data_IF_695905872667
#
_entry.id   IF_695905872667
#
_cell.length_a   1.000
_cell.length_b   1.000
_cell.length_c   1.000
_cell.angle_alpha   90.00
_cell.angle_beta   90.00
_cell.angle_gamma   90.00
#
_symmetry.space_group_name_H-M   'P 1'
#
loop_
_entity.id
_entity.type
_entity.pdbx_description
1 polymer ?
#
# COMPACT_ATOMS: atom_id res chain seq x y z
N UNK A 1 25.76 47.14 -29.61
CA UNK A 1 25.67 47.43 -31.28
C UNK A 1 24.76 46.43 -31.70
N UNK A 2 23.80 46.52 -32.25
CA UNK A 2 23.05 46.37 -33.26
C UNK A 2 23.63 46.48 -34.76
N UNK A 3 23.15 45.90 -35.77
CA UNK A 3 22.06 44.65 -35.97
C UNK A 3 22.22 43.94 -36.83
N UNK A 4 21.56 43.29 -37.48
CA UNK A 4 20.58 43.20 -39.12
C UNK A 4 20.30 41.41 -39.03
N UNK A 5 18.99 41.30 -39.03
CA UNK A 5 18.16 41.61 -40.62
C UNK A 5 18.01 40.74 -41.36
N UNK A 6 17.54 40.05 -41.82
CA UNK A 6 16.59 40.04 -43.47
C UNK A 6 16.34 38.42 -43.71
N UNK A 7 14.87 38.41 -43.35
CA UNK A 7 14.08 38.48 -44.39
C UNK A 7 13.91 37.68 -45.89
N UNK A 8 12.89 37.09 -46.29
CA UNK A 8 12.62 36.52 -47.45
C UNK A 8 12.61 34.83 -47.76
N UNK A 9 11.65 34.17 -48.22
CA UNK A 9 10.62 34.28 -49.21
C UNK A 9 9.64 33.06 -49.24
N UNK A 10 8.67 33.60 -49.29
CA UNK A 10 7.71 33.38 -49.97
C UNK A 10 7.28 32.22 -50.74
N UNK A 11 6.01 31.89 -50.55
CA UNK A 11 5.46 30.76 -51.80
C UNK A 11 5.90 30.10 -52.67
N UNK A 12 5.21 28.79 -51.92
CA UNK A 12 4.45 27.75 -53.03
C UNK A 12 3.11 27.21 -52.69
N UNK A 13 2.30 27.84 -52.52
CA UNK A 13 0.97 26.83 -52.72
C UNK A 13 1.24 25.95 -53.88
N UNK A 14 0.84 24.95 -53.47
CA UNK A 14 0.32 23.81 -54.67
C UNK A 14 -0.76 22.71 -53.64
N UNK A 15 -1.21 22.15 -54.46
CA UNK A 15 -2.60 21.49 -54.00
C UNK A 15 -2.28 20.30 -54.12
N UNK A 16 -2.11 19.75 -52.88
CA UNK A 16 -1.58 18.27 -52.44
C UNK A 16 -2.96 17.39 -52.09
N UNK A 17 -4.11 16.94 -52.87
CA UNK A 17 -5.11 16.49 -52.30
C UNK A 17 -4.95 15.63 -51.92
N UNK A 18 -5.53 15.64 -50.61
CA UNK A 18 -6.02 14.87 -49.54
C UNK A 18 -6.50 13.80 -50.27
N UNK A 19 -6.32 12.38 -50.69
CA UNK A 19 -6.78 11.65 -50.40
C UNK A 19 -6.87 11.24 -49.47
N UNK A 20 -8.72 11.20 -48.26
CA UNK A 20 -8.91 10.64 -47.26
C UNK A 20 -9.51 9.33 -47.49
N UNK A 21 -7.98 8.54 -47.29
CA UNK A 21 -8.65 6.88 -47.61
C UNK A 21 -9.32 7.14 -46.35
N UNK A 22 -10.78 6.77 -46.87
CA UNK A 22 -11.55 6.46 -45.51
C UNK A 22 -11.70 5.26 -45.50
N UNK A 23 -10.91 4.73 -43.86
CA UNK A 23 -10.57 3.18 -43.53
C UNK A 23 -12.03 2.42 -43.40
N UNK A 24 -13.17 1.73 -43.99
CA UNK A 24 -14.12 1.48 -43.89
C UNK A 24 -14.31 1.05 -42.21
N UNK A 25 -15.66 1.92 -41.83
CA UNK A 25 -15.75 1.61 -40.63
C UNK A 25 -15.91 -0.23 -39.87
N UNK A 26 -16.25 -0.97 -41.14
CA UNK A 26 -16.06 -1.97 -41.05
C UNK A 26 -15.05 -3.12 -40.17
N UNK A 27 -13.69 -2.34 -40.90
CA UNK A 27 -12.43 -2.57 -39.73
C UNK A 27 -12.33 -2.31 -38.74
N UNK A 28 -12.91 -1.15 -38.25
CA UNK A 28 -12.56 -0.97 -36.62
C UNK A 28 -13.59 -2.18 -35.90
N UNK A 29 -14.54 -2.22 -36.70
CA UNK A 29 -15.56 -3.17 -35.47
C UNK A 29 -15.00 -4.27 -35.26
N UNK A 30 -14.60 -5.17 -36.68
CA UNK A 30 -13.72 -6.65 -36.29
C UNK A 30 -12.73 -6.48 -35.20
N UNK A 31 -11.94 -5.56 -35.39
CA UNK A 31 -10.89 -5.66 -34.30
C UNK A 31 -11.41 -5.28 -32.78
N UNK A 32 -12.19 -4.67 -32.72
CA UNK A 32 -13.04 -4.18 -31.13
C UNK A 32 -13.45 -5.77 -30.75
N UNK A 33 -14.48 -6.02 -31.89
CA UNK A 33 -14.71 -7.66 -31.77
C UNK A 33 -13.84 -8.86 -31.06
N UNK A 34 -12.50 -8.82 -32.08
CA UNK A 34 -12.14 -9.79 -31.73
C UNK A 34 -10.96 -9.64 -30.42
N UNK A 35 -10.67 -8.45 -29.96
CA UNK A 35 -9.84 -7.87 -28.68
C UNK A 35 -11.41 -8.68 -27.55
N UNK A 36 -12.27 -8.57 -27.74
CA UNK A 36 -13.76 -8.83 -26.45
C UNK A 36 -13.65 -9.98 -26.36
N UNK A 37 -13.72 -10.92 -27.80
CA UNK A 37 -13.77 -12.10 -27.77
C UNK A 37 -12.53 -13.27 -27.15
N UNK A 38 -11.44 -12.59 -27.49
CA UNK A 38 -10.26 -13.09 -26.96
C UNK A 38 -9.74 -13.44 -25.57
N UNK A 39 -10.30 -12.07 -25.10
CA UNK A 39 -10.34 -11.74 -23.35
C UNK A 39 -11.32 -12.73 -22.72
N UNK A 40 -12.35 -13.14 -23.05
CA UNK A 40 -13.87 -13.99 -22.86
C UNK A 40 -12.82 -15.49 -22.72
N UNK A 41 -11.97 -15.75 -23.68
CA UNK A 41 -11.27 -17.30 -23.75
C UNK A 41 -10.32 -17.12 -23.10
N UNK A 42 -9.67 -16.83 -22.21
CA UNK A 42 -8.70 -17.22 -21.53
C UNK A 42 -9.05 -17.82 -20.33
N UNK A 43 -8.65 -19.16 -19.89
CA UNK A 43 -9.23 -19.40 -18.49
C UNK A 43 -8.74 -18.81 -16.99
N UNK A 44 -8.81 -18.49 -16.34
CA UNK A 44 -9.06 -17.95 -15.46
C UNK A 44 -7.35 -18.37 -14.73
N UNK A 45 -6.29 -17.85 -14.74
CA UNK A 45 -4.90 -18.23 -14.28
C UNK A 45 -5.07 -18.39 -12.64
N UNK A 46 -4.99 -19.79 -12.30
CA UNK A 46 -4.49 -20.37 -11.09
C UNK A 46 -3.94 -19.30 -10.12
N UNK A 47 -5.03 -18.85 -9.18
CA UNK A 47 -4.37 -17.77 -8.18
C UNK A 47 -3.78 -18.88 -7.31
N UNK A 48 -2.69 -19.00 -6.96
CA UNK A 48 -1.34 -19.13 -6.17
C UNK A 48 -2.11 -18.66 -4.74
N UNK A 49 -2.60 -19.34 -3.72
CA UNK A 49 -2.63 -18.97 -2.30
C UNK A 49 -1.84 -19.33 -1.52
N UNK A 50 -0.90 -18.52 -1.76
CA UNK A 50 0.03 -18.46 -1.02
C UNK A 50 0.66 -17.61 0.60
N UNK A 51 1.46 -17.39 1.67
CA UNK A 51 1.38 -16.60 1.96
C UNK A 51 0.93 -14.99 2.29
N UNK A 52 1.46 -14.67 1.03
CA UNK A 52 1.39 -13.04 0.42
C UNK A 52 0.13 -12.63 -0.22
N UNK A 53 -0.50 -13.84 -0.92
CA UNK A 53 -2.10 -13.71 -1.22
C UNK A 53 -3.08 -13.79 -0.03
N UNK A 54 -2.55 -14.37 1.45
CA UNK A 54 -3.73 -14.25 2.62
C UNK A 54 -3.60 -13.27 3.10
N UNK A 55 -2.05 -12.73 3.14
CA UNK A 55 -1.51 -11.11 3.47
C UNK A 55 -2.21 -10.33 3.18
N UNK A 56 -2.32 -10.22 1.90
CA UNK A 56 -2.68 -9.04 0.91
C UNK A 56 -4.12 -9.12 0.73
N UNK A 57 -4.75 -10.00 1.19
CA UNK A 57 -6.51 -10.30 1.44
C UNK A 57 -6.34 -10.24 2.87
N UNK A 58 -5.86 -10.03 3.67
CA UNK A 58 -6.29 -9.95 5.19
C UNK A 58 -6.33 -8.10 5.27
N UNK A 59 -4.96 -7.52 4.68
CA UNK A 59 -4.74 -6.12 4.52
C UNK A 59 -6.21 -4.93 4.08
N UNK A 60 -6.61 -5.93 2.80
CA UNK A 60 -7.52 -5.56 2.18
C UNK A 60 -8.95 -5.52 2.92
N UNK A 61 -9.21 -6.22 3.49
CA UNK A 61 -10.34 -6.83 4.51
C UNK A 61 -10.47 -5.31 5.81
N UNK A 62 -8.91 -5.62 6.30
CA UNK A 62 -9.26 -4.64 7.56
C UNK A 62 -9.02 -3.30 6.73
N UNK A 63 -8.82 -2.81 5.78
CA UNK A 63 -8.91 -1.34 5.12
C UNK A 63 -10.48 -1.21 4.96
N UNK A 64 -11.64 -2.45 5.02
CA UNK A 64 -12.94 -2.17 4.98
C UNK A 64 -13.14 -2.47 6.51
N UNK A 65 -12.63 -2.34 7.90
CA UNK A 65 -12.78 -2.13 9.00
C UNK A 65 -13.04 -3.83 9.37
N UNK A 66 -13.52 -4.61 8.48
CA UNK A 66 -13.71 -6.08 8.68
C UNK A 66 -12.39 -6.80 9.41
N UNK A 67 -11.68 -6.14 10.59
CA UNK A 67 -10.78 -6.88 12.03
C UNK A 67 -10.96 -8.34 11.72
N UNK A 68 -12.29 -8.85 11.98
CA UNK A 68 -12.34 -10.24 12.72
C UNK A 68 -11.73 -11.02 11.16
N UNK A 69 -12.58 -10.79 10.22
CA UNK A 69 -11.43 -11.98 8.64
C UNK A 69 -10.25 -11.34 8.81
N UNK A 70 -9.73 -10.22 8.54
CA UNK A 70 -8.32 -9.77 8.66
C UNK A 70 -7.36 -10.91 9.45
N UNK A 71 -7.69 -10.75 11.01
CA UNK A 71 -6.92 -11.51 11.92
C UNK A 71 -7.05 -13.18 11.51
N UNK A 72 -7.74 -13.68 10.15
CA UNK A 72 -8.01 -15.08 10.10
C UNK A 72 -7.32 -15.28 8.91
N UNK A 73 -6.92 -14.44 7.64
CA UNK A 73 -6.28 -14.21 7.01
C UNK A 73 -5.04 -14.32 7.34
N UNK A 74 -4.93 -13.31 8.06
CA UNK A 74 -3.39 -12.86 8.00
C UNK A 74 -2.53 -14.04 9.34
N UNK A 75 -3.54 -15.22 9.97
CA UNK A 75 -3.10 -16.40 10.38
C UNK A 75 -2.91 -17.73 8.75
N UNK A 76 -3.75 -17.81 8.52
CA UNK A 76 -3.30 -18.09 7.10
C UNK A 76 -2.24 -18.31 6.60
N UNK A 77 -1.99 -16.49 6.38
CA UNK A 77 -0.61 -16.09 5.85
C UNK A 77 1.09 -16.90 6.90
N UNK A 78 0.75 -16.77 8.01
CA UNK A 78 1.29 -16.65 9.13
C UNK A 78 1.45 -18.25 8.86
N UNK A 79 0.92 -19.21 8.86
CA UNK A 79 0.89 -20.57 8.81
C UNK A 79 1.68 -21.11 7.56
N UNK A 80 1.69 -20.13 6.91
CA UNK A 80 2.10 -20.80 5.20
C UNK A 80 4.02 -20.04 5.59
N UNK A 81 4.00 -19.10 5.75
CA UNK A 81 5.07 -18.67 6.46
C UNK A 81 5.45 -17.67 7.57
N UNK A 82 5.81 -18.75 8.53
CA UNK A 82 6.19 -18.62 10.38
C UNK A 82 6.74 -17.24 10.56
N UNK A 83 7.86 -16.81 9.35
CA UNK A 83 8.68 -15.78 9.98
C UNK A 83 8.35 -14.72 8.35
N UNK A 84 7.17 -14.25 8.99
CA UNK A 84 6.42 -13.09 8.18
C UNK A 84 5.81 -12.19 9.22
N UNK A 85 6.73 -11.19 9.31
CA UNK A 85 6.58 -10.06 10.80
C UNK A 85 5.51 -9.20 10.07
N UNK A 86 5.43 -8.55 9.43
CA UNK A 86 4.61 -7.96 8.60
C UNK A 86 3.27 -8.40 8.97
N UNK A 87 2.89 -10.35 8.84
CA UNK A 87 1.61 -10.55 8.92
C UNK A 87 1.42 -10.50 10.75
N UNK A 88 2.61 -10.73 11.30
CA UNK A 88 2.30 -10.41 13.15
C UNK A 88 1.75 -9.41 13.24
N UNK A 89 2.54 -8.49 12.79
CA UNK A 89 2.31 -6.94 13.14
C UNK A 89 0.29 -6.53 12.50
N UNK A 90 0.37 -6.85 11.73
CA UNK A 90 -0.58 -6.56 10.82
C UNK A 90 -1.81 -7.38 11.47
N UNK A 91 -1.71 -8.18 12.13
CA UNK A 91 -2.85 -9.31 12.87
C UNK A 91 -2.33 -8.46 14.06
N UNK A 92 -1.85 -8.49 14.87
CA UNK A 92 -1.95 -7.55 16.21
C UNK A 92 -2.63 -6.27 16.36
N UNK A 93 -2.11 -5.25 15.27
CA UNK A 93 -2.79 -4.06 14.40
C UNK A 93 -4.87 -4.38 14.72
N UNK A 94 -4.93 -5.10 14.03
CA UNK A 94 -6.35 -5.90 13.79
C UNK A 94 -6.99 -6.14 15.17
N UNK A 95 -6.27 -6.98 15.76
CA UNK A 95 -6.85 -7.23 17.64
C UNK A 95 -6.79 -6.14 18.13
N UNK A 96 -6.01 -4.78 18.07
CA UNK A 96 -6.17 -3.77 18.55
C UNK A 96 -7.55 -2.78 18.45
N UNK A 97 -7.58 -3.07 17.43
CA UNK A 97 -9.20 -2.56 16.70
C UNK A 97 -10.16 -3.23 17.32
N UNK A 98 -10.28 -4.82 17.27
CA UNK A 98 -11.22 -5.22 18.13
C UNK A 98 -11.52 -5.09 19.52
N UNK A 99 -10.23 -4.41 20.10
CA UNK A 99 -10.32 -4.48 21.44
C UNK A 99 -9.74 -5.48 22.38
N UNK A 100 -8.83 -6.37 21.82
CA UNK A 100 -8.15 -7.45 21.93
C UNK A 100 -6.54 -7.15 22.80
N UNK A 101 -6.30 -6.18 23.28
CA UNK A 101 -4.69 -5.74 23.49
C UNK A 101 -4.12 -6.68 23.76
N UNK A 102 -4.40 -7.51 24.77
CA UNK A 102 -3.30 -8.32 25.17
C UNK A 102 -2.84 -9.60 23.95
N UNK A 103 -3.53 -9.66 22.94
CA UNK A 103 -3.30 -10.71 21.83
C UNK A 103 -2.40 -9.69 20.66
N UNK A 104 -3.30 -8.62 20.94
CA UNK A 104 -2.33 -7.11 19.87
C UNK A 104 -0.90 -7.12 20.01
N UNK A 105 -0.74 -6.94 21.10
CA UNK A 105 0.83 -6.94 22.13
C UNK A 105 1.71 -8.30 21.75
N UNK A 106 0.66 -9.00 22.19
CA UNK A 106 1.58 -10.37 22.18
C UNK A 106 1.96 -10.88 20.71
N UNK A 107 1.09 -10.33 19.28
CA UNK A 107 1.25 -10.45 18.18
C UNK A 107 2.21 -9.32 17.30
N UNK A 108 2.25 -8.20 18.33
CA UNK A 108 3.56 -7.47 17.76
C UNK A 108 4.09 -7.38 18.54
N UNK A 109 5.22 -8.23 19.39
CA UNK A 109 6.34 -8.67 20.22
C UNK A 109 6.62 -9.47 19.12
N UNK A 110 5.98 -10.55 18.54
CA UNK A 110 6.50 -11.56 17.64
C UNK A 110 7.23 -11.32 16.67
N UNK A 111 6.59 -9.81 15.95
CA UNK A 111 6.46 -9.08 14.96
C UNK A 111 7.91 -8.40 15.16
N UNK A 112 8.32 -7.56 16.40
CA UNK A 112 9.39 -6.91 16.82
C UNK A 112 10.78 -8.03 17.33
N UNK A 113 10.04 -9.31 17.98
CA UNK A 113 11.60 -10.49 17.83
C UNK A 113 12.03 -10.66 16.43
N UNK A 114 11.37 -10.88 15.41
CA UNK A 114 11.78 -10.82 14.18
C UNK A 114 12.84 -9.75 13.62
N UNK A 115 12.27 -8.48 13.49
CA UNK A 115 12.54 -6.95 13.27
C UNK A 115 12.53 -6.32 14.51
N UNK A 116 13.59 -6.10 15.32
CA UNK A 116 14.00 -5.15 16.65
C UNK A 116 14.52 -4.13 15.80
N UNK A 117 14.42 -3.38 15.09
CA UNK A 117 14.86 -1.78 14.86
C UNK A 117 13.98 -1.39 13.59
N UNK A 118 12.57 -1.86 13.61
CA UNK A 118 11.65 -1.56 13.10
C UNK A 118 10.40 -0.55 13.65
N UNK A 119 10.71 0.76 13.63
CA UNK A 119 10.15 1.71 14.10
C UNK A 119 8.65 1.90 14.53
N UNK A 120 8.32 1.46 13.13
CA UNK A 120 6.84 1.51 12.27
C UNK A 120 5.69 0.13 13.58
N UNK A 121 6.67 -0.91 14.02
CA UNK A 121 5.70 -1.82 15.36
C UNK A 121 6.00 -1.49 16.66
N UNK A 122 6.93 -0.73 16.94
CA UNK A 122 7.10 -0.04 18.35
C UNK A 122 5.73 1.26 17.94
N UNK A 123 5.92 1.87 17.25
CA UNK A 123 4.85 2.84 17.09
C UNK A 123 3.29 2.12 17.09
N UNK A 124 3.22 1.07 16.21
CA UNK A 124 2.48 0.59 16.34
C UNK A 124 1.68 0.11 17.92
N UNK A 125 2.69 -0.57 18.66
CA UNK A 125 2.11 -1.56 19.96
C UNK A 125 1.94 -0.07 20.91
N UNK A 126 2.75 1.11 21.14
CA UNK A 126 2.57 2.10 21.87
C UNK A 126 1.16 2.62 21.70
N UNK A 127 0.36 2.38 20.27
CA UNK A 127 -0.77 2.63 20.29
C UNK A 127 -1.74 2.31 20.94
N UNK A 128 -1.31 0.90 20.64
CA UNK A 128 -2.11 -0.99 21.77
C UNK A 128 -2.03 0.23 23.30
N UNK A 129 -0.78 0.26 23.52
CA UNK A 129 -0.83 0.75 24.99
C UNK A 129 -1.63 1.78 24.99
N UNK A 130 -1.52 2.64 24.29
CA UNK A 130 -2.64 4.03 24.91
C UNK A 130 -4.17 3.46 24.80
N UNK A 131 -4.50 2.80 23.87
CA UNK A 131 -6.23 2.07 24.05
C UNK A 131 -6.20 1.31 25.24
N UNK A 132 -4.74 0.41 25.62
CA UNK A 132 -5.26 -0.35 26.64
C UNK A 132 -5.13 0.31 28.11
N UNK A 133 -4.76 1.55 28.21
CA UNK A 133 -4.52 2.46 29.28
C UNK A 133 -3.19 2.71 29.88
N UNK A 134 -2.17 1.72 29.49
CA UNK A 134 -0.74 2.05 29.67
C UNK A 134 0.01 2.75 29.08
N UNK A 135 -0.12 3.90 29.75
CA UNK A 135 0.57 5.50 29.07
C UNK A 135 2.09 5.33 28.92
N UNK A 136 2.48 4.85 30.08
CA UNK A 136 3.84 4.40 30.25
C UNK A 136 4.42 3.76 29.24
N UNK A 137 4.01 2.72 29.14
CA UNK A 137 4.71 2.05 28.04
C UNK A 137 4.46 2.46 26.87
N UNK A 138 3.77 3.04 26.53
CA UNK A 138 3.29 3.50 25.04
C UNK A 138 4.31 5.08 25.36
N UNK A 139 4.11 5.48 25.96
CA UNK A 139 5.51 6.99 25.82
C UNK A 139 7.15 6.22 25.27
N UNK A 140 7.25 4.81 26.11
CA UNK A 140 8.60 4.39 26.16
C UNK A 140 8.42 3.87 25.08
N UNK A 141 7.56 3.04 23.97
CA UNK A 141 7.60 3.02 22.73
C UNK A 141 7.33 4.34 21.33
N UNK A 142 6.73 4.90 22.04
CA UNK A 142 6.59 5.69 21.15
C UNK A 142 7.82 6.61 21.06
N UNK A 143 9.05 6.68 22.26
CA UNK A 143 10.20 7.57 21.93
C UNK A 143 11.14 6.68 21.85
N UNK A 144 11.44 4.78 21.65
CA UNK A 144 11.91 4.12 20.87
C UNK A 144 11.56 4.16 19.44
N UNK A 145 9.48 4.33 19.13
CA UNK A 145 10.01 4.52 17.48
C UNK A 145 10.57 5.71 16.75
N UNK A 146 10.57 6.82 17.71
CA UNK A 146 10.87 7.99 16.93
C UNK A 146 12.67 7.87 17.01
N UNK A 147 13.05 7.43 17.91
CA UNK A 147 15.00 7.02 18.03
C UNK A 147 14.93 6.06 16.44
N UNK A 148 14.18 5.49 16.56
CA UNK A 148 14.51 4.71 14.94
C UNK A 148 14.05 5.02 13.50
N UNK A 149 13.15 6.28 13.84
CA UNK A 149 13.54 6.89 12.47
C UNK A 149 11.91 7.19 12.34
N UNK A 150 11.34 6.48 12.69
CA UNK A 150 9.48 6.64 12.58
C UNK A 150 9.03 8.12 12.87
N UNK A 151 8.46 8.42 11.95
CA UNK A 151 7.86 10.16 11.17
C UNK A 151 6.52 10.25 12.09
N UNK A 152 5.57 9.08 12.09
CA UNK A 152 4.14 9.37 12.88
C UNK A 152 4.57 9.40 14.65
N UNK A 153 5.45 8.63 14.83
CA UNK A 153 5.87 9.15 16.42
C UNK A 153 6.84 9.82 16.63
N UNK A 154 7.52 10.61 15.91
CA UNK A 154 8.19 11.99 15.88
C UNK A 154 6.75 13.21 16.09
N UNK A 155 5.88 12.84 14.99
CA UNK A 155 4.82 13.61 14.81
C UNK A 155 4.05 14.17 16.51
N UNK A 156 4.19 12.51 16.66
CA UNK A 156 3.23 12.24 18.04
C UNK A 156 3.49 13.08 19.19
N UNK A 157 5.17 12.77 19.55
CA UNK A 157 5.71 13.61 20.49
C UNK A 157 6.08 14.77 20.34
N UNK A 158 6.31 15.18 19.23
CA UNK A 158 6.01 16.92 18.99
C UNK A 158 5.16 17.45 19.05
N UNK A 159 3.75 16.55 19.08
CA UNK A 159 2.34 17.62 19.71
C UNK A 159 2.05 17.16 20.66
N UNK A 160 2.78 16.37 21.41
CA UNK A 160 2.47 16.46 22.84
C UNK A 160 3.27 17.43 23.83
N UNK A 161 4.39 17.58 23.41
CA UNK A 161 5.22 18.68 23.64
C UNK A 161 6.25 17.83 24.26
N UNK A 162 6.90 16.05 24.10
CA UNK A 162 7.77 15.59 24.54
C UNK A 162 8.80 15.52 23.22
N UNK A 163 8.48 16.40 21.98
CA UNK A 163 9.52 15.84 21.05
C UNK A 163 10.64 16.42 21.55
N UNK A 164 11.75 16.51 20.54
CA UNK A 164 13.67 16.68 20.78
C UNK A 164 13.62 17.59 20.96
N UNK A 165 13.82 18.58 22.35
CA UNK A 165 14.41 19.96 22.59
C UNK A 165 15.67 20.24 21.63
#
# INVERSE_FOLDING_TARGET
MKPKSILYGTFICLMGMVLFLSVPSQLMAQTKTATKSQAAKRPPVPVKKDADYWFKKGALVSTYGNNKAAVQYFQKAIALKPNFSAAYFSQGVSYGQLGQYQEAIDQINRALKQEPQNGMYYYGRARVYLLSGDKDKAMEDFKKAADLGDEDALNYLDYIGEGKK
#
